data_IF_676135301870
#
_entry.id   IF_676135301870
#
_cell.length_a   1.000
_cell.length_b   1.000
_cell.length_c   1.000
_cell.angle_alpha   90.00
_cell.angle_beta   90.00
_cell.angle_gamma   90.00
#
_symmetry.space_group_name_H-M   'P 1'
#
loop_
_entity.id
_entity.type
_entity.pdbx_description
1 polymer ?
#
# COMPACT_ATOMS: atom_id res chain seq x y z
N UNK A 1 41.14 31.34 39.04
CA UNK A 1 41.25 32.06 37.60
C UNK A 1 41.79 31.06 36.80
N UNK A 2 41.74 29.84 36.25
CA UNK A 2 42.43 28.85 35.93
C UNK A 2 41.51 28.27 34.87
N UNK A 3 39.94 28.30 35.05
CA UNK A 3 39.06 27.66 34.07
C UNK A 3 38.59 28.51 32.66
N UNK A 4 38.43 29.83 32.86
CA UNK A 4 37.95 30.19 31.51
C UNK A 4 38.99 30.76 30.53
N UNK A 5 40.05 30.43 30.76
CA UNK A 5 41.48 30.21 29.42
C UNK A 5 41.70 29.18 28.78
N UNK A 6 40.93 27.76 29.11
CA UNK A 6 41.03 26.25 28.87
C UNK A 6 39.50 26.67 27.40
N UNK A 7 38.65 26.97 27.97
CA UNK A 7 37.55 27.07 26.93
C UNK A 7 37.67 27.98 25.91
N UNK A 8 38.46 29.00 25.95
CA UNK A 8 38.72 29.79 24.61
C UNK A 8 39.84 29.49 23.59
N UNK A 9 40.51 28.53 24.25
CA UNK A 9 41.63 27.46 23.29
C UNK A 9 41.37 26.62 22.90
N UNK A 10 40.02 25.67 23.07
CA UNK A 10 39.09 25.16 22.25
C UNK A 10 38.42 25.29 21.42
N UNK A 11 37.59 26.39 21.30
CA UNK A 11 36.87 27.09 20.46
C UNK A 11 37.48 27.97 19.13
N UNK A 12 39.09 28.61 19.52
CA UNK A 12 39.75 29.01 18.48
C UNK A 12 40.31 27.93 17.84
N UNK A 13 40.95 26.57 18.28
CA UNK A 13 41.44 25.43 17.51
C UNK A 13 40.37 24.75 16.90
N UNK A 14 39.05 24.73 16.56
CA UNK A 14 37.41 24.36 15.71
C UNK A 14 37.31 25.36 14.71
N UNK A 15 37.59 26.44 15.68
CA UNK A 15 37.54 27.39 14.02
C UNK A 15 38.23 27.73 13.17
N UNK A 16 39.50 27.44 13.60
CA UNK A 16 41.10 27.35 12.31
C UNK A 16 40.58 25.93 11.45
N UNK A 17 39.98 24.87 11.88
CA UNK A 17 39.90 23.57 11.32
C UNK A 17 38.64 22.94 10.41
N UNK A 18 37.35 24.56 10.80
CA UNK A 18 36.33 24.63 9.27
C UNK A 18 37.16 25.98 8.09
N UNK A 19 38.14 26.55 8.42
CA UNK A 19 38.50 27.37 7.67
C UNK A 19 39.23 27.18 6.13
N UNK A 20 40.03 25.27 6.29
CA UNK A 20 40.58 25.14 5.30
C UNK A 20 40.62 24.58 4.42
N UNK A 21 39.22 24.91 3.91
CA UNK A 21 38.43 23.60 3.01
C UNK A 21 37.77 24.26 1.76
N UNK A 22 38.43 25.70 1.66
CA UNK A 22 37.89 26.04 0.67
C UNK A 22 39.17 26.79 -0.25
N UNK A 23 39.60 26.22 -1.56
CA UNK A 23 40.81 27.31 -2.56
C UNK A 23 39.93 27.92 -3.44
N UNK A 24 40.42 28.49 -4.12
CA UNK A 24 39.90 29.67 -4.88
C UNK A 24 39.38 29.89 -6.20
N UNK A 25 39.26 31.05 -6.94
CA UNK A 25 39.28 31.31 -8.13
C UNK A 25 40.49 32.04 -8.61
N UNK A 26 40.73 31.63 -10.01
CA UNK A 26 41.24 32.65 -11.31
C UNK A 26 41.76 32.33 -12.37
N UNK A 27 41.43 32.67 -13.45
CA UNK A 27 41.52 32.59 -15.15
C UNK A 27 42.60 32.79 -15.46
N UNK A 28 42.65 32.20 -16.67
CA UNK A 28 43.02 32.70 -18.87
C UNK A 28 42.94 31.54 -19.24
N UNK A 29 41.91 30.98 -20.30
CA UNK A 29 41.55 31.87 -21.13
C UNK A 29 42.56 31.46 -22.57
N UNK A 30 41.59 30.64 -23.11
CA UNK A 30 42.08 30.68 -24.77
C UNK A 30 40.76 30.03 -25.59
N UNK A 31 40.68 30.39 -26.74
CA UNK A 31 39.43 30.31 -28.24
C UNK A 31 39.41 29.50 -28.64
N UNK A 32 38.74 28.62 -28.83
CA UNK A 32 38.19 28.04 -30.10
C UNK A 32 36.61 28.34 -30.39
N UNK A 33 36.02 28.65 -31.82
CA UNK A 33 34.56 28.85 -32.28
C UNK A 33 33.97 27.94 -32.33
N UNK A 34 32.52 28.26 -31.97
CA UNK A 34 31.03 28.67 -32.38
C UNK A 34 31.02 27.07 -33.72
N UNK A 35 29.59 26.57 -33.62
CA UNK A 35 28.17 26.95 -34.27
C UNK A 35 26.90 27.01 -33.40
N UNK A 36 26.56 27.76 -33.10
CA UNK A 36 24.70 28.08 -32.68
C UNK A 36 23.81 26.92 -34.11
N UNK A 37 22.96 26.42 -33.22
CA UNK A 37 21.53 26.25 -34.28
C UNK A 37 20.23 26.60 -33.20
N UNK A 38 19.67 27.91 -33.97
CA UNK A 38 18.51 28.00 -33.72
C UNK A 38 16.86 27.18 -33.27
N UNK A 39 16.38 27.22 -32.68
CA UNK A 39 15.52 26.63 -32.40
C UNK A 39 13.97 27.41 -32.14
N UNK A 40 13.21 27.74 -34.00
CA UNK A 40 12.23 28.22 -34.01
C UNK A 40 11.25 28.45 -33.08
N UNK A 41 10.62 29.73 -32.54
CA UNK A 41 9.25 29.89 -32.25
C UNK A 41 8.38 29.45 -33.28
N UNK A 42 7.22 28.80 -33.34
CA UNK A 42 6.19 27.83 -34.37
C UNK A 42 4.97 28.17 -33.40
N UNK A 43 3.89 28.83 -34.38
CA UNK A 43 2.70 29.26 -33.67
C UNK A 43 1.74 28.14 -33.76
N UNK A 44 0.81 28.66 -32.71
CA UNK A 44 -0.61 28.16 -32.62
C UNK A 44 -1.35 27.00 -34.61
N UNK A 45 -1.81 25.83 -33.50
CA UNK A 45 -2.70 25.49 -34.28
C UNK A 45 -4.11 25.26 -33.91
N UNK A 46 -5.05 25.88 -33.61
CA UNK A 46 -6.47 25.83 -33.42
C UNK A 46 -7.56 24.98 -33.62
N UNK A 47 -7.69 23.99 -33.69
CA UNK A 47 -8.84 23.21 -34.28
C UNK A 47 -9.89 23.87 -33.64
N UNK A 48 -10.84 24.41 -34.50
CA UNK A 48 -12.36 24.86 -34.24
C UNK A 48 -13.35 23.10 -33.94
N UNK A 49 -13.66 23.01 -33.05
CA UNK A 49 -14.39 21.90 -33.05
C UNK A 49 -15.67 22.18 -33.21
N UNK A 50 -16.93 22.01 -34.12
CA UNK A 50 -18.36 22.40 -34.32
C UNK A 50 -19.16 21.52 -33.28
N UNK A 51 -19.89 22.60 -32.97
CA UNK A 51 -20.65 22.02 -31.95
C UNK A 51 -21.93 20.77 -32.70
N UNK A 52 -22.03 19.37 -32.41
CA UNK A 52 -23.08 18.71 -32.71
C UNK A 52 -24.11 18.45 -31.68
N UNK A 53 -25.31 18.78 -32.29
CA UNK A 53 -26.90 18.76 -31.89
C UNK A 53 -27.03 17.48 -30.60
N UNK A 54 -27.56 17.39 -29.92
CA UNK A 54 -28.59 16.06 -29.19
C UNK A 54 -29.32 16.00 -30.07
N UNK A 55 -29.54 14.98 -30.34
CA UNK A 55 -30.94 13.70 -31.07
C UNK A 55 -31.42 13.11 -29.96
N UNK A 56 -32.58 13.92 -29.72
CA UNK A 56 -33.91 13.25 -29.09
C UNK A 56 -34.74 12.04 -29.60
N UNK A 57 -34.51 10.90 -29.02
CA UNK A 57 -35.65 10.15 -29.88
C UNK A 57 -36.52 9.53 -28.67
N UNK A 58 -37.97 9.55 -29.02
CA UNK A 58 -39.09 9.18 -27.25
C UNK A 58 -39.18 7.69 -27.46
N UNK A 59 -39.47 7.63 -26.09
CA UNK A 59 -40.08 6.13 -25.56
C UNK A 59 -41.14 6.17 -26.18
N UNK A 60 -40.92 4.81 -27.07
CA UNK A 60 -42.31 4.16 -27.29
C UNK A 60 -42.76 2.68 -26.32
N UNK A 61 -44.21 2.85 -25.98
CA UNK A 61 -44.96 2.04 -24.77
C UNK A 61 -44.28 0.92 -25.53
N UNK A 62 -44.64 -0.33 -24.87
CA UNK A 62 -44.80 -1.52 -25.02
C UNK A 62 -45.76 -2.51 -25.33
N UNK A 63 -46.13 -2.22 -26.37
CA UNK A 63 -47.28 -2.83 -26.77
C UNK A 63 -47.39 -4.46 -27.34
N UNK A 64 -48.27 -5.62 -26.68
CA UNK A 64 -48.92 -6.76 -26.60
C UNK A 64 -48.13 -7.56 -28.15
N UNK A 65 -47.56 -8.69 -27.59
CA UNK A 65 -47.06 -9.73 -28.83
C UNK A 65 -48.37 -11.10 -28.21
N UNK A 66 -48.18 -12.13 -29.44
CA UNK A 66 -49.32 -12.66 -29.21
C UNK A 66 -48.61 -14.01 -28.62
N UNK A 67 -49.48 -14.86 -28.11
CA UNK A 67 -49.28 -16.29 -27.39
C UNK A 67 -49.31 -16.91 -28.54
N UNK A 68 -47.96 -18.00 -28.81
CA UNK A 68 -48.03 -19.01 -29.72
C UNK A 68 -48.01 -20.05 -28.84
N UNK A 69 -48.79 -21.21 -28.51
CA UNK A 69 -48.66 -22.54 -27.72
C UNK A 69 -47.48 -23.38 -28.65
N UNK A 70 -46.29 -23.39 -28.00
CA UNK A 70 -45.28 -24.79 -28.03
C UNK A 70 -44.82 -25.04 -27.05
N UNK A 71 -45.23 -26.33 -26.60
CA UNK A 71 -44.55 -27.18 -24.94
C UNK A 71 -42.97 -27.31 -25.62
N UNK A 72 -42.63 -27.10 -23.80
CA UNK A 72 -40.99 -26.74 -24.30
C UNK A 72 -40.43 -28.37 -24.10
N UNK A 73 -39.46 -29.20 -25.20
CA UNK A 73 -39.23 -30.37 -24.50
C UNK A 73 -38.39 -30.40 -23.83
N UNK A 74 -38.13 -31.32 -22.41
CA UNK A 74 -37.53 -31.93 -21.12
C UNK A 74 -35.86 -31.74 -21.76
N UNK A 75 -34.87 -30.75 -21.76
CA UNK A 75 -33.66 -30.47 -21.28
C UNK A 75 -33.27 -31.43 -20.18
N UNK A 76 -33.16 -32.78 -19.98
CA UNK A 76 -32.75 -33.76 -19.01
C UNK A 76 -31.10 -33.25 -19.09
N UNK A 77 -30.96 -32.02 -18.20
CA UNK A 77 -29.74 -31.95 -17.33
C UNK A 77 -29.56 -32.44 -16.46
N UNK A 78 -28.67 -33.75 -16.27
CA UNK A 78 -28.02 -34.13 -15.50
C UNK A 78 -27.55 -33.81 -14.53
N UNK A 79 -28.50 -33.08 -13.75
CA UNK A 79 -28.10 -31.94 -12.40
C UNK A 79 -27.18 -33.04 -11.19
N UNK A 80 -26.32 -33.60 -11.77
CA UNK A 80 -25.28 -34.16 -10.27
C UNK A 80 -24.62 -32.41 -10.03
N UNK A 81 -24.91 -31.62 -9.87
CA UNK A 81 -24.63 -30.61 -9.49
C UNK A 81 -23.49 -30.08 -7.95
N UNK A 82 -22.43 -31.40 -8.28
CA UNK A 82 -21.30 -30.56 -6.99
C UNK A 82 -20.91 -29.42 -8.32
N UNK A 83 -20.74 -28.89 -6.97
CA UNK A 83 -20.26 -26.96 -6.81
C UNK A 83 -18.80 -27.29 -8.02
N UNK A 84 -18.51 -26.38 -8.98
CA UNK A 84 -17.31 -26.79 -9.82
C UNK A 84 -16.05 -26.40 -8.62
N UNK A 85 -15.32 -27.28 -8.23
CA UNK A 85 -14.42 -27.09 -7.77
C UNK A 85 -12.89 -27.41 -8.15
N UNK A 86 -11.69 -26.49 -7.60
CA UNK A 86 -10.56 -27.32 -8.35
C UNK A 86 -9.97 -28.43 -7.53
N UNK A 87 -9.57 -29.28 -8.32
CA UNK A 87 -8.80 -30.58 -8.38
C UNK A 87 -7.04 -30.57 -7.37
N UNK A 88 -7.02 -31.72 -7.03
CA UNK A 88 -5.68 -31.01 -6.49
C UNK A 88 -4.72 -31.34 -7.21
N UNK A 89 -4.60 -31.56 -8.48
CA UNK A 89 -3.63 -31.32 -9.19
C UNK A 89 -3.64 -29.84 -9.90
N UNK A 90 -4.92 -29.20 -10.15
CA UNK A 90 -5.12 -27.70 -10.52
C UNK A 90 -4.34 -26.87 -9.15
N UNK A 91 -4.55 -27.59 -8.13
CA UNK A 91 -4.26 -26.69 -6.82
C UNK A 91 -2.75 -26.19 -7.06
N UNK A 92 -2.06 -27.83 -7.57
CA UNK A 92 -0.76 -27.84 -6.98
C UNK A 92 0.30 -26.97 -8.37
N UNK A 93 -1.10 -27.10 -9.48
CA UNK A 93 -0.55 -25.88 -10.47
C UNK A 93 -0.60 -24.90 -10.19
N UNK A 94 -1.44 -23.96 -9.76
CA UNK A 94 -1.39 -22.92 -9.13
C UNK A 94 -0.51 -22.72 -8.42
N UNK A 95 -0.51 -23.48 -7.67
CA UNK A 95 0.90 -23.07 -6.38
C UNK A 95 2.74 -22.72 -6.95
N UNK A 96 2.46 -23.95 -8.13
CA UNK A 96 3.78 -23.98 -8.63
C UNK A 96 4.36 -22.35 -9.54
N UNK A 97 2.98 -22.30 -10.60
CA UNK A 97 3.19 -21.24 -11.11
C UNK A 97 2.57 -19.70 -11.19
N UNK A 98 1.92 -19.83 -9.74
CA UNK A 98 1.15 -18.20 -9.60
C UNK A 98 2.57 -18.03 -8.33
N UNK A 99 3.52 -17.04 -8.73
CA UNK A 99 4.64 -16.73 -7.76
C UNK A 99 4.12 -15.73 -6.48
N UNK A 100 4.95 -16.08 -5.50
CA UNK A 100 4.39 -15.20 -4.62
C UNK A 100 2.87 -16.12 -3.98
N UNK A 101 2.28 -16.77 -4.29
CA UNK A 101 0.64 -17.80 -3.79
C UNK A 101 0.66 -18.06 -2.70
N UNK A 102 1.50 -19.12 -2.54
CA UNK A 102 2.00 -20.01 -1.55
C UNK A 102 2.40 -18.76 0.04
N UNK A 103 2.94 -17.87 -0.53
CA UNK A 103 3.56 -17.21 0.73
C UNK A 103 2.58 -15.96 1.31
N UNK A 104 1.81 -15.66 0.19
CA UNK A 104 0.62 -14.64 0.25
C UNK A 104 -0.65 -15.90 1.15
N UNK A 105 -0.57 -16.79 1.29
CA UNK A 105 -1.86 -17.63 1.37
C UNK A 105 -1.15 -18.37 2.77
N UNK A 106 -0.01 -18.36 2.80
CA UNK A 106 0.58 -18.12 4.46
C UNK A 106 0.29 -17.15 5.43
N UNK A 107 0.44 -15.78 4.56
CA UNK A 107 0.39 -14.71 5.56
C UNK A 107 -0.80 -14.42 5.58
N UNK A 108 -2.37 -15.02 4.74
CA UNK A 108 -3.55 -14.46 5.03
C UNK A 108 -4.19 -15.30 6.13
N UNK A 109 -3.11 -16.71 5.72
CA UNK A 109 -3.55 -17.80 7.09
C UNK A 109 -3.28 -17.07 8.40
N UNK A 110 -2.19 -16.88 8.72
CA UNK A 110 -1.72 -16.30 9.88
C UNK A 110 -2.26 -14.86 10.40
N UNK A 111 -2.97 -13.96 9.41
CA UNK A 111 -3.92 -12.80 9.82
C UNK A 111 -5.63 -13.52 9.83
N UNK A 112 -6.33 -14.10 9.34
CA UNK A 112 -7.41 -14.50 8.81
C UNK A 112 -7.91 -15.77 9.38
N UNK A 113 -7.05 -16.92 9.47
CA UNK A 113 -7.02 -18.63 9.69
C UNK A 113 -7.80 -19.34 8.96
N UNK A 114 -8.20 -18.73 7.97
CA UNK A 114 -8.94 -19.35 6.56
C UNK A 114 -7.81 -19.59 5.91
N UNK A 115 -8.31 -21.10 5.81
CA UNK A 115 -7.29 -21.91 4.61
C UNK A 115 -7.96 -22.12 3.00
N UNK A 116 -9.64 -21.90 3.35
CA UNK A 116 -10.64 -21.32 1.67
C UNK A 116 -10.10 -19.82 1.20
N UNK A 117 -9.99 -19.81 0.19
CA UNK A 117 -9.08 -18.31 -0.55
C UNK A 117 -10.69 -17.66 -0.89
N UNK A 118 -11.31 -16.47 -0.40
CA UNK A 118 -12.78 -16.28 -1.15
C UNK A 118 -12.04 -15.42 -2.44
N UNK A 119 -12.87 -15.31 -3.57
CA UNK A 119 -12.60 -15.20 -4.76
C UNK A 119 -12.64 -13.17 -4.86
N UNK A 120 -10.78 -12.73 -5.16
CA UNK A 120 -11.37 -11.44 -5.52
C UNK A 120 -11.07 -11.39 -7.16
N UNK A 121 -12.28 -10.68 -6.66
CA UNK A 121 -12.24 -10.71 -9.01
C UNK A 121 -11.50 -9.60 -9.37
N UNK A 122 -10.92 -9.47 -10.67
CA UNK A 122 -9.85 -8.76 -11.34
C UNK A 122 -8.70 -8.52 -10.51
N UNK A 123 -8.39 -9.16 -9.42
CA UNK A 123 -6.80 -9.19 -9.02
C UNK A 123 -6.07 -10.05 -9.94
N UNK A 124 -4.47 -9.93 -9.31
CA UNK A 124 -3.55 -10.82 -10.17
C UNK A 124 -3.95 -12.26 -10.02
N UNK A 125 -4.18 -12.58 -8.66
CA UNK A 125 -4.59 -14.41 -8.15
C UNK A 125 -6.16 -14.56 -9.50
N UNK A 126 -6.66 -13.89 -9.46
CA UNK A 126 -7.82 -14.02 -10.69
C UNK A 126 -7.25 -14.31 -12.32
N UNK A 127 -6.42 -13.32 -12.73
CA UNK A 127 -5.75 -13.18 -14.33
C UNK A 127 -4.82 -14.53 -13.91
N UNK A 128 -4.43 -15.09 -13.15
CA UNK A 128 -3.56 -16.18 -13.49
C UNK A 128 -4.15 -17.47 -13.03
N UNK A 129 -5.20 -17.40 -11.87
CA UNK A 129 -6.15 -18.95 -12.32
C UNK A 129 -6.99 -18.70 -13.74
N UNK A 130 -7.58 -18.00 -14.68
CA UNK A 130 -8.06 -17.89 -15.37
C UNK A 130 -7.36 -18.30 -16.94
N UNK A 131 -5.92 -17.85 -16.60
CA UNK A 131 -5.21 -18.69 -17.57
C UNK A 131 -4.44 -19.89 -17.36
N UNK A 132 -4.41 -20.45 -16.03
CA UNK A 132 -4.02 -21.87 -15.93
C UNK A 132 -4.75 -22.88 -15.44
N UNK A 133 -6.24 -22.04 -14.95
CA UNK A 133 -7.75 -22.76 -15.01
C UNK A 133 -8.55 -22.89 -16.19
N UNK A 134 -8.30 -23.64 -17.30
CA UNK A 134 -9.48 -23.81 -18.44
C UNK A 134 -10.83 -24.61 -17.86
N UNK A 135 -11.85 -24.22 -18.59
CA UNK A 135 -13.16 -24.28 -18.01
C UNK A 135 -13.79 -24.09 -17.00
N UNK A 136 -12.76 -23.55 -15.97
CA UNK A 136 -13.54 -23.36 -14.81
C UNK A 136 -13.86 -22.09 -13.81
N UNK A 137 -14.94 -21.77 -13.60
CA UNK A 137 -15.35 -20.30 -13.27
C UNK A 137 -14.42 -20.18 -11.83
N UNK A 138 -13.77 -18.81 -11.83
CA UNK A 138 -12.98 -18.56 -10.48
C UNK A 138 -13.54 -18.50 -9.27
N UNK A 139 -14.57 -18.78 -8.98
CA UNK A 139 -15.61 -19.17 -7.82
C UNK A 139 -15.30 -20.19 -7.22
N UNK A 140 -14.69 -21.22 -7.95
CA UNK A 140 -14.27 -22.54 -7.54
C UNK A 140 -12.88 -22.44 -6.55
N UNK A 141 -12.31 -21.56 -6.67
CA UNK A 141 -11.21 -21.29 -5.98
C UNK A 141 -11.42 -21.06 -4.47
N UNK A 142 -12.83 -21.13 -3.99
CA UNK A 142 -13.47 -21.04 -2.38
C UNK A 142 -13.67 -22.18 -2.06
N UNK A 143 -14.04 -23.58 -3.26
CA UNK A 143 -14.22 -24.54 -2.43
C UNK A 143 -13.35 -25.38 -2.27
N UNK A 144 -11.96 -25.21 -2.28
CA UNK A 144 -10.83 -25.82 -2.22
C UNK A 144 -10.18 -25.61 -0.64
N UNK A 145 -10.15 -26.37 -0.09
CA UNK A 145 -9.22 -26.62 1.63
C UNK A 145 -7.43 -26.32 0.88
N UNK A 146 -7.35 -25.28 0.91
CA UNK A 146 -5.78 -25.37 0.66
C UNK A 146 -4.74 -26.15 1.66
N UNK A 147 -5.20 -26.46 2.56
CA UNK A 147 -4.09 -26.66 3.57
C UNK A 147 -4.57 -28.36 3.19
N UNK A 148 -4.99 -28.85 2.34
CA UNK A 148 -4.66 -30.14 1.56
C UNK A 148 -3.38 -30.07 0.90
N UNK A 149 -2.48 -29.12 0.41
CA UNK A 149 -1.51 -28.82 -0.44
C UNK A 149 -0.39 -27.74 0.21
N UNK A 150 -0.83 -26.98 1.12
CA UNK A 150 -0.17 -25.80 1.92
C UNK A 150 0.29 -26.63 3.77
N UNK A 151 1.01 -26.30 3.89
CA UNK A 151 1.21 -26.95 5.27
C UNK A 151 0.60 -25.63 6.08
N UNK A 152 0.48 -25.31 6.75
CA UNK A 152 -0.19 -24.31 7.75
C UNK A 152 0.19 -24.22 9.05
N UNK A 153 0.95 -25.69 9.37
CA UNK A 153 1.40 -25.92 11.24
C UNK A 153 2.67 -25.48 11.91
N UNK A 154 3.30 -24.48 10.89
CA UNK A 154 4.31 -23.65 11.33
C UNK A 154 3.99 -22.35 11.07
N UNK A 155 2.76 -21.90 10.68
CA UNK A 155 2.38 -20.72 10.62
C UNK A 155 1.43 -20.22 11.68
N UNK A 156 1.92 -19.36 13.08
CA UNK A 156 1.06 -18.92 13.95
C UNK A 156 0.13 -17.89 13.29
N UNK A 157 -0.68 -18.02 14.25
CA UNK A 157 -2.07 -16.79 13.77
C UNK A 157 -1.45 -15.83 14.87
N UNK A 158 -1.72 -14.33 14.53
CA UNK A 158 -1.86 -13.33 14.81
C UNK A 158 -3.15 -12.13 14.83
N UNK A 159 -3.66 -11.93 16.19
CA UNK A 159 -4.68 -11.05 16.31
C UNK A 159 -4.40 -9.42 15.61
N UNK A 160 -4.68 -9.38 14.62
CA UNK A 160 -4.03 -7.98 13.52
C UNK A 160 -5.26 -7.51 13.93
N UNK A 161 -5.48 -6.47 14.38
CA UNK A 161 -6.86 -5.63 14.10
C UNK A 161 -6.93 -4.72 13.09
N UNK A 162 -6.18 -3.73 12.66
CA UNK A 162 -5.75 -3.13 11.57
C UNK A 162 -4.07 -2.93 11.04
N UNK A 163 -4.17 -2.31 10.07
CA UNK A 163 -3.18 -1.63 9.53
C UNK A 163 -2.95 -0.28 10.39
N UNK A 164 -2.16 0.95 9.91
CA UNK A 164 -1.89 2.08 10.26
C UNK A 164 -1.02 2.32 9.71
N UNK A 165 -1.34 3.73 8.71
CA UNK A 165 -0.88 5.10 8.15
C UNK A 165 -1.20 6.28 9.05
N UNK A 166 0.12 6.95 8.96
CA UNK A 166 -0.13 8.63 9.59
C UNK A 166 -0.03 9.38 8.37
N UNK A 167 -0.31 10.55 8.05
CA UNK A 167 -0.41 11.77 7.32
C UNK A 167 -0.42 12.80 7.68
N UNK A 168 0.14 14.33 7.34
CA UNK A 168 -0.44 15.73 7.45
C UNK A 168 -1.69 15.52 6.46
N UNK A 169 -1.96 16.72 7.70
CA UNK A 169 -3.80 16.83 7.61
C UNK A 169 -3.67 17.74 6.08
N UNK A 170 -3.03 18.41 5.70
CA UNK A 170 -3.44 18.98 3.95
C UNK A 170 -3.50 17.87 3.14
N UNK A 171 -2.86 16.35 3.08
CA UNK A 171 -2.62 15.44 2.44
C UNK A 171 -4.20 14.89 2.00
N UNK A 172 -4.96 15.00 3.16
CA UNK A 172 -6.38 14.21 3.52
C UNK A 172 -7.31 13.99 2.07
N UNK A 173 -7.24 15.38 1.23
CA UNK A 173 -8.15 15.74 0.64
C UNK A 173 -7.70 14.72 -0.73
N UNK A 174 -6.25 14.89 -0.64
CA UNK A 174 -5.87 13.75 -2.13
C UNK A 174 -5.88 12.62 -1.74
N UNK A 175 -5.85 12.61 -0.66
CA UNK A 175 -5.64 10.91 -0.29
C UNK A 175 -7.11 10.00 -0.34
N UNK A 176 -8.45 11.03 -0.37
CA UNK A 176 -9.73 10.45 -0.07
C UNK A 176 -10.04 10.88 -1.88
N UNK A 177 -9.47 11.23 -2.68
CA UNK A 177 -9.37 12.00 -4.29
C UNK A 177 -8.93 10.43 -5.07
N UNK A 178 -7.96 10.05 -4.04
CA UNK A 178 -6.91 9.38 -5.23
C UNK A 178 -6.40 8.17 -5.08
N UNK A 179 -6.31 8.35 -3.56
CA UNK A 179 -6.03 7.03 -2.65
C UNK A 179 -4.74 7.24 -2.30
N UNK A 180 -3.86 6.34 -1.34
CA UNK A 180 -2.63 6.72 -0.94
C UNK A 180 -1.66 6.34 -1.76
N UNK A 181 -1.04 6.93 -2.01
CA UNK A 181 -0.33 7.01 -3.25
C UNK A 181 1.32 7.01 -2.94
N UNK A 182 2.05 6.32 -3.49
CA UNK A 182 3.74 6.23 -2.98
C UNK A 182 4.42 8.01 -3.27
N UNK A 183 5.28 8.24 -2.25
CA UNK A 183 6.21 9.55 -2.66
C UNK A 183 6.85 9.52 -4.79
N UNK A 184 6.96 8.62 -4.55
CA UNK A 184 7.77 8.35 -6.32
C UNK A 184 6.73 9.23 -6.78
N UNK A 185 5.54 8.08 -7.28
CA UNK A 185 4.70 8.71 -7.91
C UNK A 185 3.83 9.83 -7.68
N UNK A 186 3.72 10.54 -6.34
CA UNK A 186 3.42 11.84 -6.29
C UNK A 186 4.79 12.69 -7.00
N UNK A 187 5.91 12.79 -6.56
CA UNK A 187 7.02 13.24 -7.55
C UNK A 187 7.08 13.11 -8.78
N UNK A 188 6.78 12.23 -9.35
CA UNK A 188 6.38 11.77 -10.90
C UNK A 188 5.54 12.82 -11.45
N UNK A 189 4.22 12.39 -10.64
CA UNK A 189 2.93 13.04 -11.32
C UNK A 189 2.75 14.90 -11.03
N UNK A 190 4.02 15.10 -10.59
CA UNK A 190 3.69 16.67 -10.36
C UNK A 190 2.61 17.04 -9.18
N UNK A 191 2.43 15.93 -8.39
CA UNK A 191 1.35 16.30 -7.42
C UNK A 191 2.14 17.29 -6.40
N UNK A 192 1.36 18.71 -5.19
CA UNK A 192 1.78 18.95 -4.37
C UNK A 192 1.19 18.40 -3.47
N UNK A 193 2.17 17.73 -2.28
CA UNK A 193 1.55 17.02 -1.33
C UNK A 193 2.89 17.72 0.35
N UNK A 194 2.76 17.52 1.35
CA UNK A 194 3.47 17.24 2.52
C UNK A 194 4.49 15.79 2.87
N UNK A 195 5.35 15.89 2.57
CA UNK A 195 6.09 14.97 3.07
C UNK A 195 5.85 13.99 4.76
N UNK A 196 5.89 12.94 4.80
CA UNK A 196 5.95 12.75 6.21
C UNK A 196 7.30 12.12 6.47
N UNK A 197 8.39 11.62 5.73
CA UNK A 197 9.68 11.49 5.90
C UNK A 197 10.60 11.82 4.68
N UNK A 198 10.85 13.68 4.85
CA UNK A 198 12.33 13.44 3.69
C UNK A 198 13.54 12.86 3.27
N UNK A 199 13.54 12.02 4.02
CA UNK A 199 15.23 11.59 3.56
C UNK A 199 14.81 9.95 3.67
N UNK A 200 13.92 8.93 3.68
CA UNK A 200 13.21 7.86 2.98
C UNK A 200 14.69 7.51 2.85
N UNK A 201 15.37 6.66 4.01
CA UNK A 201 16.65 6.59 3.74
C UNK A 201 16.91 4.83 3.32
N UNK A 202 15.09 3.88 3.39
CA UNK A 202 15.32 2.26 3.29
C UNK A 202 15.56 2.70 1.41
N UNK A 203 15.20 3.73 0.57
CA UNK A 203 15.51 3.28 -0.74
C UNK A 203 14.36 2.49 -1.66
N UNK A 204 13.57 1.84 -0.57
CA UNK A 204 11.92 1.55 -1.57
C UNK A 204 10.96 2.81 -1.78
N UNK A 205 11.07 3.85 -2.77
CA UNK A 205 10.65 4.68 -2.79
C UNK A 205 9.09 4.84 -3.52
N UNK A 206 8.96 3.57 -4.93
CA UNK A 206 7.18 2.93 -4.70
C UNK A 206 6.64 2.07 -3.66
N UNK A 207 6.59 2.93 -2.73
CA UNK A 207 5.86 2.47 -1.46
C UNK A 207 4.92 2.91 0.14
N UNK A 208 4.76 2.64 0.56
CA UNK A 208 3.42 3.61 1.73
C UNK A 208 3.66 2.44 2.80
N UNK A 209 4.37 3.44 3.37
CA UNK A 209 4.84 2.91 4.87
C UNK A 209 3.44 2.40 6.02
N UNK A 210 2.95 1.14 6.23
CA UNK A 210 1.94 0.80 7.18
C UNK A 210 2.87 0.31 8.56
N UNK A 211 2.26 1.26 9.76
CA UNK A 211 2.68 -0.11 10.99
C UNK A 211 1.26 -0.91 10.89
N UNK A 212 1.64 -1.98 11.64
CA UNK A 212 1.04 -3.23 12.07
C UNK A 212 0.38 -3.18 13.99
N UNK A 213 -0.88 -3.26 13.75
CA UNK A 213 -1.70 -3.56 14.88
C UNK A 213 -1.50 -2.04 15.77
N UNK A 214 -0.42 -1.50 15.69
CA UNK A 214 -0.60 -0.17 16.43
C UNK A 214 -0.04 0.91 15.25
N UNK A 215 0.20 2.10 15.87
CA UNK A 215 0.78 3.41 14.92
C UNK A 215 2.36 3.23 15.47
N UNK A 216 3.19 3.48 14.56
CA UNK A 216 4.67 3.73 15.17
C UNK A 216 4.63 5.27 15.88
N UNK A 217 4.31 5.33 16.88
CA UNK A 217 4.30 6.28 17.88
C UNK A 217 5.68 7.30 17.17
N UNK A 218 6.58 6.42 17.67
CA UNK A 218 8.20 6.86 17.32
C UNK A 218 8.12 8.03 16.46
N UNK A 219 7.95 7.73 15.03
CA UNK A 219 7.77 8.12 14.09
C UNK A 219 6.95 9.47 13.72
N UNK A 220 5.83 9.51 14.33
CA UNK A 220 4.62 10.29 14.37
C UNK A 220 5.16 11.61 15.25
N UNK A 221 5.81 10.73 16.68
CA UNK A 221 6.27 11.87 17.36
C UNK A 221 7.52 13.01 16.92
N UNK A 222 8.06 11.92 16.15
CA UNK A 222 9.03 12.78 16.04
C UNK A 222 8.68 13.55 14.51
N UNK A 223 7.38 13.46 13.63
CA UNK A 223 7.25 14.28 12.77
C UNK A 223 6.43 15.41 13.08
N UNK A 224 5.44 15.25 14.03
CA UNK A 224 4.93 16.00 14.87
C UNK A 224 5.50 17.28 15.75
N UNK A 225 7.04 17.00 15.59
CA UNK A 225 7.53 17.46 16.76
C UNK A 225 7.04 17.48 18.10
N UNK A 226 6.85 16.81 18.35
CA UNK A 226 6.86 16.19 19.99
C UNK A 226 4.83 17.22 19.90
N UNK A 227 4.11 16.26 19.46
CA UNK A 227 2.89 17.01 18.89
C UNK A 227 2.39 18.33 19.29
N UNK A 228 3.82 19.11 18.89
CA UNK A 228 3.43 20.91 18.84
C UNK A 228 2.63 21.03 17.57
N UNK A 229 2.86 19.94 16.54
CA UNK A 229 2.07 20.01 15.35
C UNK A 229 0.82 19.47 15.55
N UNK A 230 -0.28 19.88 15.94
CA UNK A 230 -1.66 19.00 15.33
C UNK A 230 -2.11 18.39 13.84
N UNK A 231 -1.72 19.40 12.62
CA UNK A 231 -2.21 18.51 11.73
C UNK A 231 -1.67 17.74 11.55
N UNK A 232 -1.70 16.69 12.31
CA UNK A 232 -1.49 15.37 11.42
C UNK A 232 -3.02 14.29 11.83
N UNK A 233 -3.34 13.12 10.49
CA UNK A 233 -4.43 12.28 11.25
C UNK A 233 -3.78 11.22 10.70
N UNK A 234 -4.18 9.76 11.75
CA UNK A 234 -4.10 8.81 11.32
C UNK A 234 -5.23 8.01 10.76
N UNK A 235 -4.64 7.30 9.43
CA UNK A 235 -5.57 6.37 9.09
C UNK A 235 -5.69 5.16 9.48
N UNK A 236 -6.66 4.57 9.48
CA UNK A 236 -6.61 3.21 9.27
C UNK A 236 -6.76 2.66 8.34
N UNK A 237 -6.20 1.40 8.35
CA UNK A 237 -6.26 0.74 7.35
C UNK A 237 -6.67 -0.80 7.48
N UNK A 238 -7.83 -1.44 6.45
CA UNK A 238 -7.98 -3.05 6.50
C UNK A 238 -7.09 -3.77 6.09
N UNK A 239 -7.12 -4.78 7.15
CA UNK A 239 -6.17 -5.62 6.89
C UNK A 239 -6.23 -6.88 5.36
N UNK A 240 -7.33 -6.33 5.21
CA UNK A 240 -7.97 -6.99 4.14
C UNK A 240 -6.63 -6.95 2.83
N UNK A 241 -6.30 -5.52 3.00
CA UNK A 241 -5.36 -4.91 2.27
C UNK A 241 -3.88 -6.56 2.16
N UNK A 242 -3.86 -7.03 2.68
CA UNK A 242 -2.33 -7.74 3.19
C UNK A 242 -2.99 -9.16 2.34
N UNK A 243 -4.20 -9.45 3.72
CA UNK A 243 -4.78 -11.13 3.50
C UNK A 243 -5.87 -11.27 3.03
N UNK A 244 -6.12 -10.28 1.84
CA UNK A 244 -7.30 -9.89 1.06
C UNK A 244 -8.53 -10.30 1.87
N UNK A 245 -9.47 -10.85 0.67
CA UNK A 245 -10.99 -10.64 1.65
C UNK A 245 -10.89 -12.39 1.98
N UNK A 246 -12.36 -12.05 2.57
CA UNK A 246 -12.73 -13.19 3.52
C UNK A 246 -14.11 -13.70 2.51
N UNK A 247 -14.58 -12.55 1.74
CA UNK A 247 -15.96 -13.49 1.13
C UNK A 247 -15.70 -12.57 -0.32
N UNK A 248 -16.29 -13.04 -1.37
CA UNK A 248 -15.96 -12.41 -2.57
C UNK A 248 -15.92 -10.80 -3.07
N UNK A 249 -14.93 -10.51 -3.75
CA UNK A 249 -14.90 -8.95 -3.46
C UNK A 249 -14.07 -8.85 -5.02
N UNK A 250 -14.59 -7.51 -5.21
CA UNK A 250 -13.90 -6.55 -6.46
C UNK A 250 -13.02 -5.66 -6.08
N UNK A 251 -12.44 -5.70 -4.55
CA UNK A 251 -11.83 -4.40 -4.19
C UNK A 251 -10.04 -4.35 -4.23
N UNK A 252 -9.62 -5.63 -4.37
CA UNK A 252 -8.29 -5.96 -4.52
C UNK A 252 -8.23 -6.45 -6.08
N UNK A 253 -6.90 -5.67 -6.36
CA UNK A 253 -6.54 -5.53 -7.80
C UNK A 253 -4.96 -6.15 -7.52
N UNK A 254 -4.58 -6.50 -6.65
CA UNK A 254 -3.67 -6.98 -6.37
C UNK A 254 -3.11 -7.40 -5.41
N UNK A 255 -3.05 -9.06 -4.79
CA UNK A 255 -2.33 -9.64 -3.85
C UNK A 255 -0.99 -9.94 -3.68
N UNK A 256 -0.45 -10.52 -4.64
CA UNK A 256 0.56 -10.65 -4.00
C UNK A 256 1.94 -10.25 -4.21
N UNK A 257 2.79 -10.34 -3.16
CA UNK A 257 3.73 -9.42 -3.58
C UNK A 257 3.87 -8.13 -3.61
N UNK A 258 2.81 -7.85 -2.68
CA UNK A 258 2.57 -6.33 -2.70
C UNK A 258 3.34 -5.48 -0.82
N UNK A 259 2.96 -6.54 0.09
CA UNK A 259 3.81 -6.43 1.20
C UNK A 259 5.27 -6.61 1.60
N UNK A 260 5.94 -5.90 2.06
CA UNK A 260 7.21 -6.13 2.07
C UNK A 260 7.46 -5.89 3.58
N UNK A 261 7.75 -6.76 4.15
CA UNK A 261 7.88 -6.83 5.69
C UNK A 261 9.18 -6.26 6.14
N UNK A 262 9.26 -5.18 7.45
CA UNK A 262 10.05 -5.33 8.10
C UNK A 262 10.07 -5.40 9.25
N UNK A 263 11.01 -6.46 9.96
CA UNK A 263 10.67 -6.50 11.21
C UNK A 263 11.71 -5.87 12.26
N UNK A 264 12.36 -4.78 11.38
CA UNK A 264 13.03 -3.30 12.05
C UNK A 264 12.55 -1.86 11.60
N UNK A 265 13.13 -0.92 11.84
CA UNK A 265 13.14 0.04 11.16
C UNK A 265 13.49 -0.27 9.78
N UNK A 266 13.10 -0.29 8.89
CA UNK A 266 12.89 -0.26 7.51
C UNK A 266 14.63 0.15 6.60
N UNK A 267 14.79 1.55 7.47
CA UNK A 267 16.63 2.08 6.82
C UNK A 267 17.32 1.03 7.59
N UNK A 268 17.45 0.12 8.52
CA UNK A 268 18.43 -0.06 9.43
C UNK A 268 19.37 -1.24 8.51
N UNK A 269 20.55 -1.34 8.52
CA UNK A 269 21.64 -1.58 7.51
C UNK A 269 21.10 -3.21 7.72
N UNK A 270 20.82 -3.96 8.49
CA UNK A 270 20.38 -5.41 9.29
C UNK A 270 19.20 -5.61 7.87
N UNK A 271 18.01 -4.62 7.99
CA UNK A 271 16.92 -4.94 6.63
C UNK A 271 16.81 -4.68 5.69
N UNK A 272 18.17 -3.50 5.54
CA UNK A 272 18.52 -3.07 3.86
C UNK A 272 18.91 -4.35 3.39
N UNK A 273 19.88 -5.05 4.28
CA UNK A 273 20.72 -6.20 3.43
C UNK A 273 19.61 -7.42 3.27
N UNK A 274 18.79 -7.45 3.67
CA UNK A 274 17.69 -8.33 2.96
C UNK A 274 17.00 -8.28 2.04
N UNK A 275 16.92 -8.63 0.71
CA UNK A 275 16.59 -8.49 -0.64
C UNK A 275 14.87 -8.18 -0.31
N UNK A 276 14.16 -7.48 -1.05
CA UNK A 276 13.07 -7.57 -1.30
C UNK A 276 12.08 -8.67 -1.50
N UNK A 277 12.59 -9.90 -2.80
CA UNK A 277 11.81 -10.91 -1.89
C UNK A 277 11.88 -11.68 -1.56
N UNK A 278 12.71 -11.64 -0.59
CA UNK A 278 12.83 -12.30 0.83
C UNK A 278 11.55 -11.50 1.75
N UNK A 279 12.07 -10.30 1.47
CA UNK A 279 11.06 -9.43 2.70
C UNK A 279 9.36 -9.93 2.22
N UNK A 280 9.33 -10.20 1.60
CA UNK A 280 7.94 -10.43 0.44
C UNK A 280 7.05 -12.28 1.16
N UNK A 281 8.42 -12.50 1.71
CA UNK A 281 7.77 -14.05 2.12
C UNK A 281 7.16 -14.00 3.39
N UNK A 282 6.32 -15.36 3.69
CA UNK A 282 5.81 -14.82 4.63
C UNK A 282 6.67 -15.34 6.04
N UNK A 283 7.62 -15.67 5.72
CA UNK A 283 8.93 -15.85 7.42
C UNK A 283 9.17 -14.25 7.64
N UNK A 284 9.36 -13.36 6.73
CA UNK A 284 9.86 -11.95 6.85
C UNK A 284 8.57 -11.81 7.30
N UNK A 285 7.12 -11.82 7.44
CA UNK A 285 5.96 -11.48 8.21
C UNK A 285 5.82 -12.05 9.77
N UNK A 286 6.42 -13.35 9.39
CA UNK A 286 6.60 -13.88 11.58
C UNK A 286 7.70 -13.35 12.00
N UNK A 287 8.76 -13.20 11.12
CA UNK A 287 9.55 -12.05 11.95
C UNK A 287 9.52 -10.99 12.64
N UNK A 288 8.75 -10.62 12.00
CA UNK A 288 7.84 -9.18 12.66
C UNK A 288 7.37 -9.55 14.40
N UNK A 289 7.54 -10.61 14.60
CA UNK A 289 7.11 -11.04 16.04
C UNK A 289 8.10 -11.66 16.59
N UNK A 290 9.68 -11.28 16.18
CA UNK A 290 10.62 -12.61 17.14
C UNK A 290 11.38 -11.66 17.29
N UNK A 291 11.84 -11.75 18.74
CA UNK A 291 12.99 -10.99 19.39
C UNK A 291 14.20 -11.56 18.93
N UNK A 292 15.27 -11.37 19.17
CA UNK A 292 16.67 -11.57 18.97
C UNK A 292 17.07 -12.80 19.52
N UNK A 293 16.38 -13.22 20.90
CA UNK A 293 16.02 -14.94 21.55
C UNK A 293 15.15 -15.64 21.13
N UNK A 294 14.48 -15.54 19.64
CA UNK A 294 13.63 -16.10 19.28
C UNK A 294 12.30 -15.89 20.50
N UNK A 295 12.28 -15.10 20.84
CA UNK A 295 10.86 -14.35 21.99
C UNK A 295 9.81 -13.88 20.87
N UNK A 296 8.43 -14.67 21.20
CA UNK A 296 7.24 -14.64 20.72
C UNK A 296 6.71 -13.03 21.17
N UNK A 297 6.64 -11.90 20.41
CA UNK A 297 6.03 -10.68 21.02
C UNK A 297 4.30 -11.00 21.21
N UNK A 298 3.37 -11.87 20.66
CA UNK A 298 2.50 -12.43 20.57
C UNK A 298 1.68 -11.48 19.23
N UNK A 299 1.08 -10.76 19.67
CA UNK A 299 -0.05 -9.79 17.96
C UNK A 299 0.62 -8.70 17.94
N UNK A 300 1.67 -8.28 18.71
CA UNK A 300 2.27 -6.71 18.25
C UNK A 300 3.91 -7.20 17.56
N UNK A 301 4.64 -6.51 16.58
CA UNK A 301 5.20 -6.81 16.45
C UNK A 301 6.62 -6.42 17.60
N UNK A 302 7.77 -7.26 17.51
CA UNK A 302 8.66 -7.11 18.52
C UNK A 302 9.36 -5.77 18.38
N UNK A 303 9.72 -5.16 17.36
CA UNK A 303 9.97 -3.71 17.37
C UNK A 303 9.07 -2.99 16.84
N UNK A 304 9.44 -1.68 18.35
CA UNK A 304 8.20 -1.01 17.74
C UNK A 304 8.01 0.27 16.17
N UNK A 305 9.63 -0.42 15.63
CA UNK A 305 9.57 0.17 14.43
C UNK A 305 9.28 -0.50 13.21
N UNK A 306 9.24 -1.15 13.41
CA UNK A 306 8.97 -2.69 12.35
C UNK A 306 7.48 -2.10 11.97
N UNK A 307 7.85 -2.19 10.43
CA UNK A 307 6.54 -1.99 9.54
C UNK A 307 6.38 -2.64 8.10
N UNK A 308 5.37 -2.15 7.03
CA UNK A 308 5.48 -3.01 6.24
C UNK A 308 5.89 -1.53 4.97
N UNK A 309 6.31 -2.21 4.00
CA UNK A 309 6.12 -1.35 3.02
C UNK A 309 5.25 -1.87 1.65
N UNK A 310 4.32 -1.17 1.85
CA UNK A 310 3.32 -1.83 0.73
C UNK A 310 3.58 -0.84 -0.64
N UNK A 311 3.83 -1.94 -1.56
CA UNK A 311 4.37 -0.86 -2.98
C UNK A 311 3.16 -1.07 -3.70
N UNK A 312 3.19 -0.22 -4.31
CA UNK A 312 1.94 0.57 -5.19
C UNK A 312 1.29 1.63 -4.42
N UNK A 313 -0.27 1.63 -4.86
CA UNK A 313 -1.20 2.65 -4.23
C UNK A 313 -1.97 1.57 -3.35
N UNK A 314 -2.80 2.38 -2.51
CA UNK A 314 -3.57 1.75 -1.35
C UNK A 314 -4.94 2.44 -1.76
N UNK A 315 -6.50 2.51 -2.40
CA UNK A 315 -7.01 2.70 -2.40
C UNK A 315 -8.05 3.41 -1.56
N UNK A 316 -8.66 4.18 -1.46
CA UNK A 316 -9.21 5.13 -0.17
C UNK A 316 -10.57 3.95 0.55
N UNK A 317 -10.84 3.36 -0.41
CA UNK A 317 -12.06 2.22 -0.53
C UNK A 317 -11.22 1.35 1.55
N UNK A 318 -9.95 1.38 1.53
CA UNK A 318 -9.66 0.55 2.45
C UNK A 318 -9.08 1.08 3.48
N UNK A 319 -9.13 2.95 3.26
CA UNK A 319 -9.52 3.28 4.54
C UNK A 319 -10.66 3.39 5.95
N UNK A 320 -10.55 2.73 7.10
CA UNK A 320 -11.73 2.16 7.65
C UNK A 320 -12.55 3.71 8.66
N UNK A 321 -11.34 4.25 8.90
CA UNK A 321 -11.40 5.63 10.00
C UNK A 321 -10.22 6.33 10.06
N UNK A 322 -10.68 7.58 10.22
CA UNK A 322 -9.32 8.54 10.17
C UNK A 322 -9.67 8.90 11.60
N UNK A 323 -8.59 9.08 12.53
CA UNK A 323 -8.21 9.47 14.02
C UNK A 323 -7.44 10.79 13.65
N UNK A 324 -8.54 11.79 14.16
CA UNK A 324 -7.86 13.14 14.67
C UNK A 324 -7.38 13.20 16.10
N UNK A 325 -6.47 14.50 16.04
CA UNK A 325 -6.25 14.57 17.76
C UNK A 325 -6.81 15.32 18.70
N UNK A 326 -8.20 16.64 17.23
CA UNK A 326 -9.31 17.46 18.35
C UNK A 326 -10.19 17.65 17.16
N UNK A 327 -11.57 17.98 17.57
CA UNK A 327 -12.75 17.41 16.69
C UNK A 327 -12.32 19.12 15.84
N UNK A 328 -12.03 20.02 15.74
CA UNK A 328 -11.59 21.17 15.08
C UNK A 328 -10.54 21.28 13.84
N UNK A 329 -10.01 20.04 13.81
CA UNK A 329 -9.60 19.47 12.80
C UNK A 329 -10.18 18.82 11.69
N UNK A 330 -11.06 18.51 11.50
CA UNK A 330 -11.93 17.80 11.29
C UNK A 330 -12.67 18.84 9.56
N UNK A 331 -12.41 18.02 8.57
CA UNK A 331 -12.44 19.25 7.48
C UNK A 331 -14.01 18.59 6.89
N UNK A 332 -15.09 19.52 6.99
CA UNK A 332 -16.39 19.57 6.80
C UNK A 332 -16.59 18.56 5.21
N UNK A 333 -16.21 18.61 4.47
CA UNK A 333 -15.89 18.07 3.08
C UNK A 333 -15.61 16.51 3.63
N UNK A 334 -15.21 15.66 4.73
CA UNK A 334 -14.77 14.90 4.57
C UNK A 334 -15.99 13.93 5.19
N UNK A 335 -17.01 14.51 5.86
CA UNK A 335 -18.69 14.23 6.14
C UNK A 335 -19.26 12.90 4.81
N UNK A 336 -19.11 13.59 3.46
CA UNK A 336 -19.23 13.46 2.87
C UNK A 336 -18.42 11.55 1.99
N UNK A 337 -17.69 11.14 2.91
CA UNK A 337 -16.73 9.95 2.47
C UNK A 337 -17.59 8.75 3.62
N UNK A 338 -17.62 7.96 2.64
CA UNK A 338 -18.06 6.57 4.09
C UNK A 338 -16.90 6.15 4.63
N UNK A 339 -16.32 6.92 6.03
CA UNK A 339 -15.32 6.59 6.72
C UNK A 339 -15.58 6.66 8.10
N UNK A 340 -15.15 6.29 8.74
CA UNK A 340 -15.49 6.40 10.50
C UNK A 340 -14.79 7.87 10.94
N UNK A 341 -15.02 8.60 11.26
CA UNK A 341 -14.46 9.71 11.65
C UNK A 341 -14.49 9.73 13.20
N UNK A 342 -13.00 9.41 14.28
CA UNK A 342 -12.51 9.03 15.39
C UNK A 342 -11.61 10.80 16.22
N UNK A 343 -12.47 11.23 17.07
CA UNK A 343 -11.48 12.21 17.92
C UNK A 343 -10.65 11.34 18.59
N UNK A 344 -9.23 10.86 18.80
CA UNK A 344 -8.98 10.42 20.03
C UNK A 344 -7.43 10.94 20.24
N UNK A 345 -7.33 11.77 21.21
CA UNK A 345 -5.45 12.61 21.28
C UNK A 345 -4.78 11.03 21.88
N UNK A 346 -5.32 9.79 22.35
CA UNK A 346 -4.77 9.23 23.34
C UNK A 346 -3.71 8.22 22.34
N UNK A 347 -4.27 7.81 20.79
CA UNK A 347 -3.79 7.21 19.82
C UNK A 347 -2.26 8.28 19.25
N UNK A 348 -2.23 9.88 19.42
CA UNK A 348 -1.15 10.67 19.09
C UNK A 348 -0.29 10.32 20.55
N UNK A 349 -0.55 9.85 21.54
CA UNK A 349 0.52 10.09 22.98
C UNK A 349 1.44 8.68 22.65
N UNK A 350 2.91 9.44 22.88
CA UNK A 350 3.93 8.73 22.97
C UNK A 350 3.99 7.75 24.20
N UNK A 351 3.35 8.25 25.21
CA UNK A 351 3.23 7.57 26.64
C UNK A 351 2.30 6.01 26.92
#
# INVERSE_FOLDING_TARGET
MWTVIGIFFVLVVIGNLIKKKETPPTKTGSRVAEPLVDVEKRKACTRQVDPLKPLTKPRMLLGDIPTDDKAPLPLMVDVNNTAPGITMAEALNLIMHIDGFKEYMLTRYAITGLTHLAPAYMSDVHDDFMRLIANKPFYAIQQFNWARVIDFSSTRRRNISSLYHFSHLSNLRSIFKSGIISRQRLEEGGHSFHYNDELRLEGVRDAISLSLGEVNKKMLYKYSNGLRDRDWVILKIKKELISGPTQPSFDHRALLKRAIFCHRNAASSSVRAISVEQRQKHQAFQAMFCGDNHEDSGDRPYDIQAEILYSGEIPAWFISDVVFYSADKIPPWLRDYAVNIVVDPSHFSFR
#
